data_IF_045144318243
#
_entry.id   IF_045144318243
#
_cell.length_a   1.000
_cell.length_b   1.000
_cell.length_c   1.000
_cell.angle_alpha   90.00
_cell.angle_beta   90.00
_cell.angle_gamma   90.00
#
_symmetry.space_group_name_H-M   'P 1'
#
loop_
_entity.id
_entity.type
_entity.pdbx_description
1 polymer ?
#
# COMPACT_ATOMS: atom_id res chain seq x y z
N UNK A 1 30.32 1.17 -17.37
CA UNK A 1 30.98 2.02 -16.06
C UNK A 1 30.86 0.73 -15.57
N UNK A 2 31.95 0.45 -14.30
CA UNK A 2 32.02 -0.53 -14.00
C UNK A 2 31.50 -0.87 -12.92
N UNK A 3 30.36 -2.04 -12.63
CA UNK A 3 29.48 -2.06 -11.35
C UNK A 3 30.11 -3.21 -10.43
N UNK A 4 31.19 -2.89 -10.18
CA UNK A 4 31.77 -3.60 -8.14
C UNK A 4 30.57 -3.56 -7.49
N UNK A 5 29.98 -4.74 -7.61
CA UNK A 5 28.79 -5.21 -6.92
C UNK A 5 29.66 -5.53 -5.84
N UNK A 6 29.87 -5.45 -4.62
CA UNK A 6 30.17 -6.51 -3.66
C UNK A 6 29.04 -6.58 -2.73
N UNK A 7 28.18 -7.58 -2.74
CA UNK A 7 27.45 -8.05 -1.86
C UNK A 7 26.59 -8.43 -2.46
N UNK A 8 25.02 -9.31 -1.60
CA UNK A 8 23.84 -9.16 -2.02
C UNK A 8 22.85 -7.86 -2.37
N UNK A 9 22.84 -7.59 -3.38
CA UNK A 9 22.06 -5.99 -3.64
C UNK A 9 20.83 -6.32 -4.25
N UNK A 10 19.99 -6.03 -3.25
CA UNK A 10 17.93 -6.16 -3.78
C UNK A 10 18.05 -5.18 -4.85
N UNK A 11 17.25 -5.17 -6.16
CA UNK A 11 17.40 -3.27 -6.52
C UNK A 11 16.14 -3.94 -7.71
N UNK A 12 15.40 -3.00 -8.01
CA UNK A 12 14.69 -2.72 -9.31
C UNK A 12 15.44 -2.56 -10.27
N UNK A 13 15.44 -3.33 -11.69
CA UNK A 13 15.86 -3.44 -13.25
C UNK A 13 14.73 -2.78 -13.81
N UNK A 14 14.98 -1.84 -14.00
CA UNK A 14 14.33 -0.84 -15.31
C UNK A 14 15.48 -1.24 -16.69
N UNK A 15 14.77 -1.53 -17.68
CA UNK A 15 15.47 -2.27 -19.13
C UNK A 15 14.65 -0.94 -20.32
N UNK A 16 15.97 -0.47 -20.67
CA UNK A 16 15.29 0.37 -21.42
C UNK A 16 15.88 -0.20 -23.28
N UNK A 17 15.02 0.74 -24.18
CA UNK A 17 15.44 1.03 -25.64
C UNK A 17 14.52 2.36 -26.13
N UNK A 18 16.28 2.98 -26.51
CA UNK A 18 15.27 4.30 -27.18
C UNK A 18 14.53 5.53 -26.08
N UNK A 19 15.35 5.58 -25.15
CA UNK A 19 15.36 6.26 -24.18
C UNK A 19 13.49 5.61 -23.47
N UNK A 20 12.82 4.49 -23.68
CA UNK A 20 11.43 3.53 -23.26
C UNK A 20 11.90 2.68 -22.43
N UNK A 21 11.35 2.73 -21.13
CA UNK A 21 11.36 1.43 -20.46
C UNK A 21 10.70 0.37 -21.34
N UNK A 22 11.28 -0.93 -21.34
CA UNK A 22 10.55 -1.80 -22.02
C UNK A 22 10.13 -3.07 -20.86
N UNK A 23 10.88 -3.21 -19.79
CA UNK A 23 10.54 -4.18 -19.05
C UNK A 23 11.39 -3.98 -17.31
N UNK A 24 10.64 -3.89 -16.49
CA UNK A 24 11.40 -3.91 -15.51
C UNK A 24 11.08 -5.14 -14.22
N UNK A 25 12.00 -5.53 -13.76
CA UNK A 25 12.18 -6.95 -12.92
C UNK A 25 12.77 -6.29 -11.92
N UNK A 26 12.83 -7.54 -10.71
CA UNK A 26 13.38 -6.98 -9.15
C UNK A 26 14.64 -8.24 -9.49
N UNK A 27 15.79 -7.78 -8.60
CA UNK A 27 16.67 -8.96 -8.64
C UNK A 27 17.34 -9.36 -7.06
N UNK A 28 17.61 -10.39 -6.60
CA UNK A 28 18.37 -10.36 -4.95
C UNK A 28 19.43 -10.10 -5.24
N UNK A 29 20.47 -11.09 -6.08
CA UNK A 29 21.34 -10.98 -7.05
C UNK A 29 21.71 -10.27 -8.59
N UNK A 30 22.01 -8.88 -8.19
CA UNK A 30 21.96 -7.52 -9.73
C UNK A 30 22.69 -8.90 -10.63
N UNK A 31 24.20 -9.04 -10.30
CA UNK A 31 24.99 -10.04 -11.20
C UNK A 31 24.96 -11.09 -12.00
N UNK A 32 23.94 -11.95 -11.15
CA UNK A 32 23.47 -13.41 -11.26
C UNK A 32 21.86 -13.00 -12.40
N UNK A 33 21.14 -12.13 -12.06
CA UNK A 33 20.10 -11.86 -13.12
C UNK A 33 20.35 -11.13 -14.10
N UNK A 34 21.47 -10.44 -14.54
CA UNK A 34 21.77 -9.67 -15.78
C UNK A 34 23.23 -10.85 -16.37
N UNK A 35 23.27 -11.94 -15.99
CA UNK A 35 23.98 -12.94 -16.53
C UNK A 35 23.45 -13.93 -17.19
N UNK A 36 21.96 -14.09 -16.09
CA UNK A 36 20.75 -14.68 -16.94
C UNK A 36 20.16 -14.48 -18.32
N UNK A 37 19.83 -13.27 -18.02
CA UNK A 37 19.57 -12.52 -19.57
C UNK A 37 20.66 -12.72 -20.84
N UNK A 38 21.83 -12.81 -20.45
CA UNK A 38 23.03 -12.74 -21.62
C UNK A 38 23.61 -14.02 -21.60
N UNK A 39 23.11 -14.73 -20.79
CA UNK A 39 23.45 -16.76 -20.89
C UNK A 39 22.75 -17.53 -21.69
N UNK A 40 23.42 -18.57 -22.49
CA UNK A 40 22.67 -19.37 -23.21
C UNK A 40 21.84 -20.34 -22.40
N UNK A 41 21.61 -20.31 -20.76
CA UNK A 41 20.64 -20.76 -20.24
C UNK A 41 19.12 -20.20 -20.36
N UNK A 42 18.26 -21.27 -20.94
CA UNK A 42 17.12 -20.76 -21.28
C UNK A 42 15.98 -20.74 -20.19
N UNK A 43 16.10 -19.50 -19.75
CA UNK A 43 15.27 -18.85 -18.83
C UNK A 43 13.75 -18.99 -18.67
N UNK A 44 13.53 -20.27 -19.53
CA UNK A 44 12.34 -20.48 -19.35
C UNK A 44 11.38 -19.65 -19.99
N UNK A 45 11.40 -18.28 -20.03
CA UNK A 45 10.83 -16.83 -20.80
C UNK A 45 10.88 -16.31 -22.05
N UNK A 46 10.08 -16.88 -22.80
CA UNK A 46 10.22 -16.62 -24.18
C UNK A 46 10.83 -15.24 -24.75
N UNK A 47 9.88 -13.93 -24.07
CA UNK A 47 10.14 -12.95 -24.31
C UNK A 47 11.07 -12.61 -23.85
N UNK A 48 12.45 -12.99 -22.75
CA UNK A 48 13.61 -13.01 -22.99
C UNK A 48 14.50 -12.36 -23.76
N UNK A 49 14.07 -13.59 -25.19
CA UNK A 49 15.14 -13.59 -26.54
C UNK A 49 14.54 -12.11 -27.21
N UNK A 50 13.11 -11.84 -27.26
CA UNK A 50 12.70 -10.34 -27.96
C UNK A 50 13.29 -9.30 -27.25
N UNK A 51 13.20 -8.94 -26.07
CA UNK A 51 13.80 -8.44 -25.31
C UNK A 51 15.54 -7.82 -25.38
N UNK A 52 16.20 -9.20 -25.45
CA UNK A 52 18.03 -9.12 -25.59
C UNK A 52 18.20 -7.95 -26.77
N UNK A 53 17.09 -8.59 -28.02
CA UNK A 53 17.30 -7.90 -29.49
C UNK A 53 17.00 -6.30 -29.41
N UNK A 54 16.24 -5.82 -28.33
CA UNK A 54 16.20 -4.57 -28.22
C UNK A 54 16.45 -3.26 -27.43
N UNK A 55 16.88 -4.27 -26.78
CA UNK A 55 17.80 -3.30 -25.19
C UNK A 55 19.12 -2.61 -25.86
N UNK A 56 18.74 -1.67 -25.11
CA UNK A 56 19.93 -0.20 -25.41
C UNK A 56 20.67 -0.12 -24.10
N UNK A 57 19.97 -0.24 -22.78
CA UNK A 57 20.43 0.43 -21.51
C UNK A 57 20.02 -0.60 -20.81
N UNK A 58 20.23 -0.44 -19.46
CA UNK A 58 19.58 -0.95 -17.97
C UNK A 58 20.22 -0.31 -17.20
N UNK A 59 19.26 0.43 -16.31
CA UNK A 59 19.35 0.85 -14.45
C UNK A 59 19.41 -0.11 -13.60
N UNK A 60 19.68 0.35 -12.49
CA UNK A 60 19.76 -0.72 -11.36
C UNK A 60 19.07 0.22 -10.27
N UNK A 61 18.27 0.53 -9.88
CA UNK A 61 18.38 1.33 -8.15
C UNK A 61 17.93 0.11 -7.20
N UNK A 62 19.18 0.80 -6.46
CA UNK A 62 19.20 -0.57 -4.98
C UNK A 62 18.23 -0.20 -4.18
N UNK A 63 17.96 -1.02 -3.28
CA UNK A 63 16.81 -0.57 -2.00
C UNK A 63 17.76 -1.77 -1.01
N UNK A 64 17.62 -1.36 0.15
CA UNK A 64 17.93 -1.65 1.63
C UNK A 64 17.05 -3.27 1.59
N UNK A 65 15.82 -3.64 1.61
CA UNK A 65 15.08 -4.87 1.90
C UNK A 65 14.46 -5.74 -0.03
N UNK A 66 14.30 -6.61 0.41
CA UNK A 66 13.53 -7.24 -0.62
C UNK A 66 12.27 -6.97 -1.07
N UNK A 67 11.43 -6.53 0.22
CA UNK A 67 9.83 -5.66 0.16
C UNK A 67 9.82 -4.52 -0.78
N UNK A 68 11.16 -3.86 -0.35
CA UNK A 68 11.41 -1.99 -1.09
C UNK A 68 11.46 -2.85 -2.26
N UNK A 69 12.58 -3.47 -3.29
CA UNK A 69 12.52 -3.69 -4.49
C UNK A 69 11.51 -4.36 -5.07
N UNK A 70 10.37 -4.59 -4.22
CA UNK A 70 9.38 -5.59 -4.68
C UNK A 70 7.97 -4.56 -5.23
N UNK A 71 7.86 -3.86 -4.12
CA UNK A 71 7.45 -2.45 -4.04
C UNK A 71 7.68 -0.89 -4.88
N UNK A 72 9.17 -1.18 -5.09
CA UNK A 72 9.65 -0.25 -6.70
C UNK A 72 9.30 -1.06 -7.82
N UNK A 73 9.36 -2.06 -7.90
CA UNK A 73 9.02 -2.86 -9.27
C UNK A 73 7.75 -2.63 -9.39
N UNK A 74 6.43 -2.31 -8.42
CA UNK A 74 5.40 -2.73 -9.25
C UNK A 74 4.75 -1.09 -9.20
N UNK A 75 5.60 -0.13 -8.41
CA UNK A 75 5.18 0.88 -9.01
C UNK A 75 5.75 2.12 -10.04
N UNK A 76 7.06 0.71 -10.70
CA UNK A 76 7.44 1.42 -11.84
C UNK A 76 6.62 0.68 -12.82
N UNK A 77 6.34 -0.41 -12.87
CA UNK A 77 5.44 -1.07 -13.77
C UNK A 77 4.16 -0.08 -13.91
N UNK A 78 3.45 0.01 -12.56
CA UNK A 78 2.33 0.66 -12.79
C UNK A 78 2.45 2.23 -13.69
N UNK A 79 3.49 2.83 -13.12
CA UNK A 79 3.73 4.52 -13.56
C UNK A 79 4.44 4.14 -15.16
N UNK A 80 4.96 3.24 -16.04
CA UNK A 80 6.08 3.28 -16.86
C UNK A 80 4.91 2.64 -17.50
N UNK A 81 4.13 1.16 -17.78
CA UNK A 81 3.19 0.27 -17.97
C UNK A 81 4.08 -0.63 -19.40
N UNK A 82 5.25 -0.65 -18.46
CA UNK A 82 6.09 -1.52 -19.58
C UNK A 82 5.63 -2.83 -20.98
N UNK A 83 5.77 -3.01 -22.26
CA UNK A 83 5.85 -3.92 -23.03
C UNK A 83 5.92 -5.51 -22.58
N UNK A 84 6.70 -5.55 -22.06
CA UNK A 84 6.99 -6.95 -21.56
C UNK A 84 6.76 -7.48 -20.15
N UNK A 85 6.43 -6.52 -19.03
CA UNK A 85 5.68 -6.88 -17.99
C UNK A 85 4.20 -7.45 -17.64
N UNK A 86 4.30 -8.73 -18.95
CA UNK A 86 2.50 -9.00 -19.13
C UNK A 86 2.12 -9.77 -17.65
N UNK A 87 2.55 -9.89 -16.62
CA UNK A 87 2.49 -10.50 -14.98
C UNK A 87 1.58 -9.43 -14.23
N UNK A 88 2.51 -8.45 -14.18
CA UNK A 88 2.27 -7.43 -13.32
C UNK A 88 1.35 -6.71 -13.96
N UNK A 89 1.09 -6.42 -14.88
CA UNK A 89 -0.27 -5.68 -15.35
C UNK A 89 -1.52 -6.57 -14.91
N UNK A 90 -1.33 -7.24 -14.20
CA UNK A 90 -2.95 -8.00 -13.34
C UNK A 90 -2.52 -7.70 -12.32
N UNK A 91 -3.88 -6.52 -11.38
CA UNK A 91 -3.75 -6.08 -10.26
C UNK A 91 -3.67 -6.43 -9.11
N UNK A 92 -4.15 -8.11 -9.56
CA UNK A 92 -4.56 -9.17 -8.44
C UNK A 92 -3.47 -9.36 -7.73
N UNK A 93 -2.22 -8.98 -7.50
CA UNK A 93 -1.16 -9.50 -6.82
C UNK A 93 -0.51 -8.92 -5.63
N UNK A 94 -1.05 -7.58 -5.49
CA UNK A 94 -0.49 -6.98 -3.77
C UNK A 94 -2.08 -6.21 -3.64
N UNK A 95 -2.22 -5.89 -2.11
CA UNK A 95 -2.93 -5.24 -2.08
C UNK A 95 -2.60 -3.80 -1.23
N UNK A 96 -3.38 -2.73 -1.41
CA UNK A 96 -3.53 -1.62 -0.41
C UNK A 96 -4.78 -1.32 0.25
N UNK A 97 -4.47 -0.60 1.63
CA UNK A 97 -5.05 0.07 2.08
C UNK A 97 -5.40 1.56 2.19
N UNK A 98 -6.91 1.29 1.69
CA UNK A 98 -7.69 2.30 1.41
C UNK A 98 -8.27 3.31 2.38
N UNK A 99 -7.90 4.75 2.53
CA UNK A 99 -8.74 5.56 2.93
C UNK A 99 -10.09 6.60 2.24
N UNK A 100 -11.32 6.02 2.59
CA UNK A 100 -11.87 6.92 0.88
C UNK A 100 -12.56 8.24 1.76
N UNK A 101 -11.25 9.22 1.59
CA UNK A 101 -11.55 10.78 1.75
C UNK A 101 -12.64 11.35 0.93
N UNK A 102 -12.91 10.61 -0.12
CA UNK A 102 -14.05 10.89 -1.17
C UNK A 102 -15.41 10.59 -0.51
N UNK A 103 -15.67 10.01 0.17
CA UNK A 103 -17.04 9.66 1.11
C UNK A 103 -17.06 10.58 1.82
N UNK A 104 -18.31 10.81 2.47
CA UNK A 104 -19.33 12.21 3.83
C UNK A 104 -18.30 11.34 4.77
N UNK A 105 -18.39 10.31 5.18
CA UNK A 105 -17.82 9.06 6.17
C UNK A 105 -17.12 8.54 5.73
N UNK A 106 -15.69 8.61 5.76
CA UNK A 106 -14.74 8.07 5.38
C UNK A 106 -14.63 6.46 6.05
N UNK A 107 -13.95 5.95 5.03
CA UNK A 107 -13.04 4.36 5.85
C UNK A 107 -12.56 3.57 5.40
N UNK A 108 -12.23 2.60 6.23
CA UNK A 108 -10.96 1.94 5.92
C UNK A 108 -11.00 0.88 5.33
N UNK A 109 -10.58 0.34 4.41
CA UNK A 109 -10.53 -1.07 3.39
C UNK A 109 -9.61 -1.42 2.56
N UNK A 110 -9.64 -2.82 2.71
CA UNK A 110 -8.15 -3.43 1.10
C UNK A 110 -8.78 -2.99 0.04
N UNK A 111 -8.12 -2.21 -1.05
CA UNK A 111 -8.27 -2.62 -2.41
C UNK A 111 -7.10 -3.08 -2.99
N UNK A 112 -7.42 -3.63 -4.37
CA UNK A 112 -6.35 -4.00 -5.15
C UNK A 112 -6.43 -3.10 -6.28
N UNK A 113 -7.15 -1.99 -6.51
CA UNK A 113 -7.90 -1.05 -7.84
C UNK A 113 -7.26 0.27 -7.07
N UNK A 114 -6.45 0.97 -7.60
CA UNK A 114 -6.05 2.38 -7.50
C UNK A 114 -7.08 3.40 -8.47
N UNK A 115 -7.53 4.05 -7.87
CA UNK A 115 -8.52 5.61 -8.81
C UNK A 115 -7.65 6.59 -8.24
N UNK A 116 -7.41 7.72 -8.95
CA UNK A 116 -7.01 8.77 -8.58
C UNK A 116 -8.14 9.71 -8.48
N UNK A 117 -7.77 10.29 -7.36
CA UNK A 117 -9.07 11.37 -6.80
C UNK A 117 -8.53 11.75 -5.11
N UNK A 118 -9.41 12.26 -4.35
CA UNK A 118 -9.63 12.60 -2.93
C UNK A 118 -8.78 11.60 -2.00
N UNK A 119 -8.92 9.91 -2.37
CA UNK A 119 -8.83 8.85 -1.68
C UNK A 119 -7.44 8.99 -1.29
N UNK A 120 -6.76 8.37 -0.35
CA UNK A 120 -5.61 7.99 0.05
C UNK A 120 -5.23 6.12 0.13
N UNK A 121 -4.06 6.41 -0.79
CA UNK A 121 -3.53 4.84 -1.14
C UNK A 121 -2.10 4.66 0.01
N UNK A 122 -2.66 3.57 0.62
CA UNK A 122 -0.97 2.95 1.30
C UNK A 122 -0.67 1.43 0.69
N UNK A 123 0.65 1.78 0.63
CA UNK A 123 1.16 0.02 0.45
C UNK A 123 1.37 0.72 -1.27
N UNK A 124 2.14 -0.84 -1.72
CA UNK A 124 0.81 -1.93 -2.02
C UNK A 124 1.84 -2.85 -1.14
N UNK A 125 1.39 -3.80 -0.26
CA UNK A 125 1.87 -4.74 0.73
C UNK A 125 2.12 -6.16 0.12
N UNK A 126 3.03 -6.55 0.38
CA UNK A 126 2.97 -7.84 -0.38
C UNK A 126 2.79 -9.01 0.54
N UNK A 127 1.98 -8.89 2.14
CA UNK A 127 1.35 -10.20 2.65
C UNK A 127 0.06 -9.72 2.70
N UNK A 128 -1.07 -10.10 2.10
CA UNK A 128 -2.56 -9.84 1.99
C UNK A 128 -2.89 -9.96 3.75
N UNK A 129 -2.45 -11.15 4.76
CA UNK A 129 -2.44 -11.49 5.55
C UNK A 129 -2.14 -10.49 6.77
N UNK A 130 -0.91 -10.06 6.86
CA UNK A 130 -0.09 -8.89 7.48
C UNK A 130 -1.38 -7.71 7.23
N UNK A 131 -1.75 -6.96 5.94
CA UNK A 131 -2.66 -6.13 6.10
C UNK A 131 -4.12 -6.69 6.73
N UNK A 132 -4.66 -7.39 6.79
CA UNK A 132 -5.31 -7.92 7.57
C UNK A 132 -5.68 -7.78 8.94
N UNK A 133 -4.67 -8.10 9.35
CA UNK A 133 -4.78 -8.59 10.93
C UNK A 133 -4.36 -6.36 11.07
N UNK A 134 -3.38 -5.67 10.03
CA UNK A 134 -3.05 -4.18 10.70
C UNK A 134 -4.46 -3.68 10.65
N UNK A 135 -5.32 -4.25 10.08
CA UNK A 135 -6.71 -3.60 9.89
C UNK A 135 -7.63 -4.08 10.63
N UNK A 136 -7.38 -5.00 11.68
CA UNK A 136 -8.37 -5.52 12.20
C UNK A 136 -7.43 -4.97 13.71
N UNK A 137 -6.27 -4.70 13.91
CA UNK A 137 -5.72 -3.46 15.05
C UNK A 137 -6.60 -2.50 14.68
N UNK A 138 -6.20 -1.67 13.71
CA UNK A 138 -6.85 -0.56 13.14
C UNK A 138 -8.65 -0.50 13.45
N UNK A 139 -9.32 -0.96 13.41
CA UNK A 139 -10.96 -0.97 13.68
C UNK A 139 -11.44 -1.58 15.37
N UNK A 140 -10.07 -1.92 15.85
CA UNK A 140 -10.44 -1.91 17.55
C UNK A 140 -9.99 -0.82 18.22
N UNK A 141 -9.09 -0.16 17.63
CA UNK A 141 -8.44 0.85 18.29
C UNK A 141 -9.33 2.27 17.70
N UNK A 142 -9.92 2.59 16.69
CA UNK A 142 -10.40 3.61 16.02
C UNK A 142 -12.00 3.14 15.57
N UNK A 143 -12.60 3.22 16.06
CA UNK A 143 -14.10 2.94 15.85
C UNK A 143 -14.79 3.19 14.81
N UNK A 144 -14.02 3.17 13.57
CA UNK A 144 -14.54 4.22 12.13
C UNK A 144 -15.11 3.40 11.51
N UNK A 145 -16.42 3.54 10.56
CA UNK A 145 -17.63 2.65 10.20
C UNK A 145 -16.68 1.64 9.12
N UNK A 146 -17.72 0.81 8.99
CA UNK A 146 -16.90 -0.69 8.02
C UNK A 146 -18.02 -0.74 6.94
N UNK A 147 -18.97 -0.06 7.33
CA UNK A 147 -20.23 -0.58 6.22
C UNK A 147 -19.99 0.03 4.92
N UNK A 148 -20.54 -0.76 4.01
CA UNK A 148 -20.84 0.04 2.45
C UNK A 148 -22.00 1.40 2.52
N UNK A 149 -21.71 2.47 1.07
CA UNK A 149 -22.66 3.22 1.04
C UNK A 149 -24.43 3.49 1.61
N UNK A 150 -24.36 1.77 0.64
CA UNK A 150 -25.99 1.78 0.58
C UNK A 150 -26.23 0.95 2.02
N UNK A 151 -25.60 0.29 2.88
CA UNK A 151 -26.04 -0.40 3.76
C UNK A 151 -25.89 1.08 4.95
N UNK A 152 -25.36 2.00 5.26
CA UNK A 152 -25.13 3.25 5.54
C UNK A 152 -26.40 4.38 5.61
N UNK A 153 -26.87 4.24 4.53
CA UNK A 153 -28.08 5.28 4.27
C UNK A 153 -29.27 4.65 4.87
N UNK A 154 -29.39 3.32 4.48
CA UNK A 154 -30.48 2.80 4.94
C UNK A 154 -30.71 2.39 6.55
N UNK A 155 -29.73 3.03 7.45
CA UNK A 155 -30.38 2.90 9.08
C UNK A 155 -30.65 3.60 9.32
N UNK A 156 -31.90 3.16 10.11
CA UNK A 156 -32.56 3.95 10.99
C UNK A 156 -32.41 3.63 12.72
N UNK A 157 -31.44 2.82 12.99
CA UNK A 157 -30.90 2.76 14.26
C UNK A 157 -29.65 1.92 13.91
N UNK A 158 -28.90 2.34 15.39
CA UNK A 158 -27.27 1.76 15.32
C UNK A 158 -27.24 0.32 15.17
N UNK A 159 -25.96 -0.09 14.48
CA UNK A 159 -25.77 -1.76 14.49
C UNK A 159 -24.89 -2.43 15.07
N UNK A 160 -24.64 -3.25 15.66
CA UNK A 160 -24.26 -4.72 16.25
C UNK A 160 -22.59 -4.03 16.33
N UNK A 161 -21.82 -3.14 15.38
CA UNK A 161 -20.48 -2.48 15.47
C UNK A 161 -20.39 -1.65 16.10
N UNK A 162 -21.78 -0.88 16.51
CA UNK A 162 -21.69 0.00 17.34
C UNK A 162 -22.10 -0.27 18.99
N UNK A 163 -23.20 -1.22 19.56
CA UNK A 163 -23.03 -2.12 20.45
C UNK A 163 -21.77 -2.72 20.80
N UNK A 164 -21.15 -3.49 19.98
CA UNK A 164 -19.39 -3.92 20.55
C UNK A 164 -18.84 -2.44 20.84
N UNK A 165 -18.89 -1.28 20.74
CA UNK A 165 -17.52 -0.26 20.08
C UNK A 165 -16.67 -0.28 19.78
N UNK A 166 -17.22 -0.92 17.90
CA UNK A 166 -16.62 -0.77 17.04
C UNK A 166 -16.69 0.24 15.86
N UNK A 167 -17.61 1.06 16.06
CA UNK A 167 -18.00 1.94 15.12
C UNK A 167 -18.89 2.91 15.86
N UNK A 168 -18.59 4.06 15.95
CA UNK A 168 -19.10 5.20 16.23
C UNK A 168 -20.90 5.77 15.76
N UNK A 169 -21.56 4.70 15.40
CA UNK A 169 -22.84 5.11 14.18
C UNK A 169 -22.96 6.05 13.61
N UNK A 170 -21.94 6.69 12.60
CA UNK A 170 -22.21 8.26 12.20
C UNK A 170 -23.75 7.86 11.11
N UNK A 171 -24.25 6.80 11.15
CA UNK A 171 -25.41 6.52 10.07
C UNK A 171 -26.53 6.89 10.66
N UNK A 172 -26.78 7.33 12.39
CA UNK A 172 -27.74 7.68 12.58
C UNK A 172 -27.07 8.98 13.68
N UNK A 173 -26.52 9.45 13.49
CA UNK A 173 -26.25 10.97 14.28
C UNK A 173 -25.90 10.88 15.30
N UNK A 174 -25.06 9.90 16.05
CA UNK A 174 -24.49 9.56 17.37
C UNK A 174 -22.70 9.77 17.68
N UNK A 175 -22.17 10.53 16.39
CA UNK A 175 -20.99 10.85 16.40
C UNK A 175 -21.30 12.45 15.37
N UNK A 176 -20.42 13.35 16.01
CA UNK A 176 -20.48 14.55 15.33
C UNK A 176 -18.88 14.37 14.33
N UNK A 177 -19.19 14.90 13.10
CA UNK A 177 -18.67 14.99 11.88
C UNK A 177 -17.30 15.18 12.40
N UNK A 178 -16.63 16.28 12.95
CA UNK A 178 -15.47 16.76 13.54
C UNK A 178 -14.68 15.53 13.95
N UNK A 179 -15.29 15.20 15.30
CA UNK A 179 -15.00 14.21 16.12
C UNK A 179 -14.66 12.58 15.35
N UNK A 180 -15.35 12.44 13.93
CA UNK A 180 -15.32 11.08 13.51
C UNK A 180 -14.04 12.02 12.53
N UNK A 181 -14.05 13.09 12.08
CA UNK A 181 -12.85 12.73 11.04
C UNK A 181 -11.73 13.31 11.75
N UNK A 182 -11.09 13.91 12.96
CA UNK A 182 -10.13 13.44 13.86
C UNK A 182 -9.61 11.77 14.18
N UNK A 183 -10.73 10.78 14.45
CA UNK A 183 -10.32 9.63 14.36
C UNK A 183 -9.89 9.18 12.93
N UNK A 184 -10.25 9.95 11.53
CA UNK A 184 -9.79 9.80 10.38
C UNK A 184 -8.41 10.00 10.42
N UNK A 185 -7.93 11.36 10.62
CA UNK A 185 -7.10 11.87 10.93
C UNK A 185 -6.13 10.92 11.50
N UNK A 186 -6.23 10.47 12.75
CA UNK A 186 -5.22 9.20 13.55
C UNK A 186 -5.02 7.97 13.00
N UNK A 187 -6.26 7.84 12.07
CA UNK A 187 -5.61 6.53 11.66
C UNK A 187 -4.60 6.68 10.27
N UNK A 188 -4.79 8.07 9.23
CA UNK A 188 -3.95 8.37 8.24
C UNK A 188 -2.47 8.53 8.99
N UNK A 189 -2.63 8.85 10.12
CA UNK A 189 -0.95 9.22 10.47
C UNK A 189 -1.06 8.30 10.83
N UNK A 190 -1.00 6.83 11.60
CA UNK A 190 -0.80 5.73 11.43
C UNK A 190 -0.21 5.31 10.57
N UNK A 191 -0.70 5.40 9.38
CA UNK A 191 -0.72 4.63 8.07
C UNK A 191 0.21 5.03 7.35
N UNK A 192 0.70 6.51 7.48
CA UNK A 192 1.89 7.34 7.08
C UNK A 192 3.05 6.97 8.26
N UNK A 193 3.19 5.83 9.07
CA UNK A 193 4.30 5.88 10.23
C UNK A 193 4.76 6.65 11.03
N UNK A 194 3.91 8.07 11.27
CA UNK A 194 3.75 8.87 12.62
C UNK A 194 3.68 8.86 13.37
N UNK A 195 3.79 8.04 14.14
CA UNK A 195 3.29 7.01 15.36
C UNK A 195 3.96 7.91 16.04
N UNK A 196 5.01 8.40 16.31
CA UNK A 196 5.22 9.28 17.85
C UNK A 196 4.09 10.80 18.12
N UNK A 197 4.21 10.93 16.80
CA UNK A 197 2.82 12.24 16.89
C UNK A 197 1.06 11.77 17.02
N UNK A 198 1.32 10.36 16.95
CA UNK A 198 0.34 10.00 17.20
C UNK A 198 0.04 9.09 18.56
N UNK A 199 1.02 8.94 19.06
CA UNK A 199 1.52 9.09 20.27
C UNK A 199 0.87 9.93 21.66
N UNK A 200 1.60 10.81 20.87
CA UNK A 200 1.38 11.96 22.31
C UNK A 200 -0.24 12.34 21.81
N UNK A 201 -0.94 12.78 21.06
CA UNK A 201 -2.38 12.68 20.49
C UNK A 201 -3.04 11.96 21.80
N UNK A 202 -3.11 10.76 21.00
CA UNK A 202 -3.66 9.52 22.18
C UNK A 202 -3.09 9.59 23.91
N UNK A 203 -1.84 9.95 24.04
CA UNK A 203 -1.37 10.51 25.67
C UNK A 203 -2.49 11.69 25.83
N UNK A 204 -2.85 12.38 25.23
CA UNK A 204 -3.06 14.19 25.67
C UNK A 204 -4.62 13.50 25.68
N UNK A 205 -5.44 12.70 25.02
CA UNK A 205 -6.71 12.01 24.53
C UNK A 205 -6.69 11.58 26.59
N UNK A 206 -6.05 10.49 26.76
CA UNK A 206 -5.97 9.56 28.08
C UNK A 206 -5.93 10.42 29.19
N UNK A 207 -5.06 11.59 29.20
CA UNK A 207 -5.26 12.10 30.72
C UNK A 207 -6.57 13.00 30.46
N UNK A 208 -6.75 13.85 29.50
CA UNK A 208 -8.00 14.78 29.63
C UNK A 208 -9.06 13.88 30.24
N UNK A 209 -9.28 12.50 29.48
CA UNK A 209 -10.36 11.68 30.07
C UNK A 209 -10.15 11.46 31.53
N UNK A 210 -9.21 10.96 31.99
CA UNK A 210 -8.60 10.65 33.61
C UNK A 210 -9.31 11.77 34.81
N UNK A 211 -8.87 12.86 34.02
CA UNK A 211 -9.21 14.62 34.19
C UNK A 211 -10.81 14.71 34.97
N UNK A 212 -11.13 14.35 33.68
CA UNK A 212 -12.76 14.03 33.43
C UNK A 212 -13.54 13.43 34.50
N UNK A 213 -13.02 11.85 35.39
CA UNK A 213 -13.15 11.15 35.70
C UNK A 213 -13.01 11.29 37.29
N UNK A 214 -11.88 12.35 37.78
CA UNK A 214 -11.50 12.74 38.89
C UNK A 214 -12.62 13.33 39.97
N UNK A 215 -13.82 13.41 39.40
CA UNK A 215 -15.30 14.08 40.05
C UNK A 215 -16.42 13.38 40.22
#
# INVERSE_FOLDING_TARGET
RDLTVTGVQTCALPIYARSRILYIGKAINLRSRVRSYFGKSNDGRPFIRLLMKRIDDLDCILTETEEEALILENNLIKKHRPLYNVRLKDDKTYVSIKVTLSEEWPRVMVTRRYRQGKDLYFGPYGSSTAVREMLRVIKTVFPLRTCTNGFFRNRTRACMEYEIGRCTAPCVDLISKDDYMEDVSQVVLLLKGRSKELERIIEKRMRNASEARSY
#
